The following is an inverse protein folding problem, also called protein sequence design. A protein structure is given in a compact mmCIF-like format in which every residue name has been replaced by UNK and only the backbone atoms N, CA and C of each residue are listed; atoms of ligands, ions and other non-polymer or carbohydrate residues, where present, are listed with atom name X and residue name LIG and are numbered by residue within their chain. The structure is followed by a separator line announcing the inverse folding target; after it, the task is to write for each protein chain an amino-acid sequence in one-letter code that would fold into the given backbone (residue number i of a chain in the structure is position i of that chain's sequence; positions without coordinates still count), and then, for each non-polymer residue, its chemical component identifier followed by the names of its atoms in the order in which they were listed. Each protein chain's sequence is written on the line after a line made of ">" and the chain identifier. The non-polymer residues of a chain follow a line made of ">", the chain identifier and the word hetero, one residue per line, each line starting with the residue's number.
data_IF_527044993012
#
_entry.id   IF_527044993012
#
_cell.length_a   1.000
_cell.length_b   1.000
_cell.length_c   1.000
_cell.angle_alpha   90.00
_cell.angle_beta   90.00
_cell.angle_gamma   90.00
#
_symmetry.space_group_name_H-M   'P 1'
#
loop_
_entity.id
_entity.type
_entity.pdbx_description
1 polymer ?
#
# COMPACT_ATOMS: atom_id res chain seq x y z
N UNK A 1 1.32 9.96 19.82
CA UNK A 1 0.32 9.03 18.66
C UNK A 1 0.35 9.66 17.41
N UNK A 2 1.02 8.02 16.20
CA UNK A 2 0.69 8.07 15.20
C UNK A 2 -0.96 8.17 14.85
N UNK A 3 -1.07 8.67 13.58
CA UNK A 3 -2.33 8.68 13.00
C UNK A 3 -2.61 6.72 12.41
N UNK A 4 -3.64 6.54 12.27
CA UNK A 4 -3.83 5.09 11.43
C UNK A 4 -3.64 3.61 12.10
N UNK A 5 -3.05 3.77 13.33
CA UNK A 5 -2.52 3.20 13.91
C UNK A 5 -3.47 2.15 14.87
N UNK A 6 -5.06 2.77 14.66
CA UNK A 6 -6.11 2.12 15.55
C UNK A 6 -6.35 1.07 14.98
N UNK A 7 -7.03 0.09 15.32
CA UNK A 7 -7.57 -1.09 14.42
C UNK A 7 -8.93 -0.61 13.75
N UNK A 8 -9.78 -0.13 14.70
CA UNK A 8 -11.17 1.22 14.18
C UNK A 8 -11.24 1.83 13.52
N UNK A 9 -9.79 2.49 13.38
CA UNK A 9 -9.54 3.51 12.25
C UNK A 9 -9.01 2.55 10.90
N UNK A 10 -8.08 1.71 11.59
CA UNK A 10 -7.86 0.14 9.97
C UNK A 10 -9.21 -0.02 9.17
N UNK A 11 -10.34 -0.96 9.96
CA UNK A 11 -11.64 -1.39 9.81
C UNK A 11 -12.58 -0.35 9.12
N UNK A 12 -12.25 1.04 9.26
CA UNK A 12 -13.27 1.70 8.63
C UNK A 12 -12.75 2.20 7.03
N UNK A 13 -11.17 2.20 7.02
CA UNK A 13 -10.17 2.71 5.86
C UNK A 13 -10.76 1.39 4.91
N UNK A 14 -10.84 0.33 4.88
CA UNK A 14 -10.57 -1.07 4.18
C UNK A 14 -12.45 -0.88 4.27
N UNK A 15 -12.99 -0.78 4.95
CA UNK A 15 -15.03 -0.66 4.64
C UNK A 15 -14.69 0.78 3.26
N UNK A 16 -14.45 1.50 3.32
CA UNK A 16 -14.12 3.22 2.57
C UNK A 16 -13.78 2.20 1.19
N UNK A 17 -12.41 2.06 1.29
CA UNK A 17 -11.48 1.06 0.34
C UNK A 17 -12.38 -0.21 -0.67
N UNK A 18 -13.08 -0.86 -0.25
CA UNK A 18 -14.48 -1.80 -0.81
C UNK A 18 -15.73 -1.11 -1.09
N UNK A 19 -16.19 -0.06 -0.46
CA UNK A 19 -16.92 0.55 -0.45
C UNK A 19 -16.84 1.48 -2.00
N UNK A 20 -15.82 2.09 -2.46
CA UNK A 20 -14.63 2.75 -3.88
C UNK A 20 -14.71 1.85 -4.58
N UNK A 21 -13.95 0.46 -4.32
CA UNK A 21 -13.84 -0.33 -5.57
C UNK A 21 -15.49 -0.74 -6.03
N UNK A 22 -16.41 -0.93 -5.82
CA UNK A 22 -17.91 -1.31 -5.70
C UNK A 22 -17.78 -0.26 -7.00
N UNK A 23 -18.08 1.12 -5.99
CA UNK A 23 -18.90 2.19 -6.87
C UNK A 23 -17.95 2.89 -8.28
N UNK A 24 -16.63 2.38 -8.20
CA UNK A 24 -15.80 2.79 -9.35
C UNK A 24 -15.48 1.55 -10.44
N UNK A 25 -15.92 0.46 -10.17
CA UNK A 25 -16.09 -0.86 -10.67
C UNK A 25 -17.20 -0.92 -11.60
N UNK A 26 -18.53 -0.86 -11.08
CA UNK A 26 -19.73 -0.06 -11.46
C UNK A 26 -19.87 1.07 -12.70
N UNK A 27 -19.22 1.96 -12.15
CA UNK A 27 -19.07 3.57 -13.04
C UNK A 27 -18.20 3.03 -14.54
N UNK A 28 -17.20 2.42 -14.23
CA UNK A 28 -16.57 1.71 -15.44
C UNK A 28 -17.04 0.96 -16.15
N UNK A 29 -17.49 0.08 -15.76
CA UNK A 29 -18.48 -0.81 -16.55
C UNK A 29 -19.34 -0.15 -17.48
N UNK A 30 -20.13 0.76 -17.17
CA UNK A 30 -21.05 1.90 -17.80
C UNK A 30 -20.27 2.90 -19.13
N UNK A 31 -18.66 2.63 -18.99
CA UNK A 31 -18.04 3.19 -19.91
C UNK A 31 -17.13 2.54 -20.66
N UNK A 32 -16.97 3.01 -22.22
CA UNK A 32 -16.32 2.21 -23.37
C UNK A 32 -14.99 2.30 -22.65
N UNK A 33 -13.74 1.66 -23.05
CA UNK A 33 -12.51 1.19 -22.54
C UNK A 33 -12.01 2.49 -22.98
N UNK A 34 -11.75 3.61 -21.55
CA UNK A 34 -10.42 4.48 -21.89
C UNK A 34 -9.17 4.36 -23.02
N UNK A 35 -8.53 5.17 -23.79
CA UNK A 35 -7.78 4.69 -24.49
C UNK A 35 -6.21 4.15 -23.72
N UNK A 36 -6.09 3.40 -24.12
CA UNK A 36 -4.51 2.76 -23.58
C UNK A 36 -3.59 3.75 -23.55
N UNK A 37 -3.28 4.43 -24.45
CA UNK A 37 -1.90 5.10 -24.02
C UNK A 37 -2.06 6.07 -22.90
N UNK A 38 -2.94 6.36 -22.18
CA UNK A 38 -2.89 7.38 -21.09
C UNK A 38 -2.66 6.40 -19.76
N UNK A 39 -3.11 5.56 -19.98
CA UNK A 39 -3.00 3.98 -18.54
C UNK A 39 -1.94 3.57 -18.64
N UNK A 40 -1.16 3.66 -19.69
CA UNK A 40 0.25 3.00 -19.78
C UNK A 40 1.34 3.98 -18.80
N UNK A 41 1.19 5.36 -19.36
CA UNK A 41 2.09 6.11 -18.68
C UNK A 41 1.33 6.45 -17.24
N UNK A 42 0.30 6.32 -16.37
CA UNK A 42 -0.22 6.26 -15.42
C UNK A 42 0.70 4.98 -14.61
N UNK A 43 0.31 3.79 -15.30
CA UNK A 43 0.85 2.99 -14.81
C UNK A 43 2.45 2.98 -14.54
N UNK A 44 3.52 3.34 -15.35
CA UNK A 44 4.89 3.73 -15.09
C UNK A 44 4.94 4.50 -14.25
N UNK A 45 4.43 5.92 -14.08
CA UNK A 45 4.22 6.99 -12.86
C UNK A 45 4.46 5.96 -11.59
N UNK A 46 2.89 5.15 -11.40
CA UNK A 46 2.55 5.16 -10.13
C UNK A 46 3.61 3.34 -9.86
N UNK A 47 4.40 2.89 -10.82
CA UNK A 47 5.40 1.89 -10.58
C UNK A 47 6.77 2.26 -10.24
N UNK A 48 6.97 3.31 -10.93
CA UNK A 48 8.12 4.01 -10.41
C UNK A 48 8.05 4.77 -9.43
N UNK A 49 6.98 5.16 -8.69
CA UNK A 49 6.28 6.05 -7.10
C UNK A 49 6.53 4.65 -6.16
N UNK A 50 6.06 3.73 -6.64
CA UNK A 50 6.39 2.53 -5.28
C UNK A 50 7.46 2.20 -5.08
N UNK A 51 8.49 1.82 -6.54
CA UNK A 51 9.85 1.61 -6.21
C UNK A 51 10.38 2.82 -5.49
N UNK A 52 10.44 3.82 -5.44
CA UNK A 52 11.09 4.45 -4.72
C UNK A 52 10.58 4.71 -3.22
N UNK A 53 9.71 4.54 -3.14
CA UNK A 53 8.87 4.26 -1.71
C UNK A 53 9.37 3.07 -0.84
N UNK A 54 9.37 1.75 -1.87
CA UNK A 54 9.67 0.84 -1.38
C UNK A 54 11.33 0.67 -1.04
N UNK A 55 12.17 1.51 -1.71
CA UNK A 55 13.17 1.67 -1.65
C UNK A 55 13.43 2.82 -0.55
N UNK A 56 13.11 3.44 -0.25
CA UNK A 56 13.13 4.09 1.12
C UNK A 56 13.06 3.76 2.55
N UNK A 57 12.31 2.69 2.40
CA UNK A 57 11.75 2.07 3.81
C UNK A 57 12.63 0.96 4.16
N UNK A 58 13.00 0.35 3.06
CA UNK A 58 13.93 -0.72 3.00
C UNK A 58 15.52 -0.35 3.61
N UNK A 59 15.90 1.22 2.53
CA UNK A 59 17.13 1.10 3.03
C UNK A 59 16.99 2.44 4.71
N UNK A 60 15.84 2.64 5.29
CA UNK A 60 15.58 3.79 6.72
C UNK A 60 15.47 2.32 7.61
N UNK A 61 14.88 1.12 7.14
CA UNK A 61 14.89 -0.29 7.75
C UNK A 61 15.99 -0.60 8.05
N UNK A 62 16.96 -0.54 7.21
CA UNK A 62 18.38 -1.06 7.52
C UNK A 62 18.86 -0.49 8.34
N UNK A 63 18.75 0.74 8.02
CA UNK A 63 19.77 1.96 9.29
C UNK A 63 19.07 1.84 10.41
N UNK A 64 18.15 1.86 10.41
CA UNK A 64 17.67 2.17 11.67
C UNK A 64 17.53 0.50 12.75
N UNK A 65 17.58 -0.66 11.73
CA UNK A 65 17.64 -2.03 12.54
C UNK A 65 19.73 -2.20 12.78
N UNK A 66 20.24 -2.24 12.31
CA UNK A 66 21.85 -1.54 12.53
C UNK A 66 22.20 -0.56 13.60
N UNK A 67 21.65 0.61 14.11
CA UNK A 67 21.85 1.37 14.46
C UNK A 67 21.31 1.18 16.32
N UNK A 68 20.19 -0.06 15.66
CA UNK A 68 19.50 -0.69 16.64
C UNK A 68 20.08 -2.05 17.25
N UNK A 69 21.07 -2.48 16.81
CA UNK A 69 22.04 -4.01 17.19
C UNK A 69 21.50 -5.40 16.81
N UNK A 70 20.44 -4.98 15.94
CA UNK A 70 19.50 -5.99 15.54
C UNK A 70 20.45 -7.00 15.03
N UNK A 71 20.11 -8.27 15.50
CA UNK A 71 21.26 -9.48 15.02
C UNK A 71 19.60 -10.65 13.82
N UNK A 72 20.12 -11.21 12.83
CA UNK A 72 19.00 -11.86 12.17
C UNK A 72 18.47 -13.16 13.00
N UNK A 73 19.12 -13.32 14.26
CA UNK A 73 18.09 -14.33 14.90
C UNK A 73 17.86 -13.84 16.21
N UNK A 74 18.06 -12.23 16.40
CA UNK A 74 17.83 -11.90 17.69
C UNK A 74 17.14 -10.19 17.87
N UNK A 75 16.10 -9.92 18.34
CA UNK A 75 15.18 -8.54 18.43
C UNK A 75 15.87 -7.93 19.24
N UNK A 76 16.35 -6.97 19.09
CA UNK A 76 16.98 -5.95 20.17
C UNK A 76 15.98 -5.62 21.54
N UNK A 77 16.82 -5.93 22.86
CA UNK A 77 15.72 -6.11 23.93
C UNK A 77 15.82 -4.82 24.57
N UNK A 78 16.47 -3.88 24.39
CA UNK A 78 16.27 -2.51 24.81
C UNK A 78 16.12 -1.62 23.93
N UNK A 79 15.67 -1.67 22.86
CA UNK A 79 15.26 -0.70 22.21
C UNK A 79 14.42 0.20 22.63
N UNK A 80 14.60 1.13 23.35
CA UNK A 80 13.77 2.34 23.86
C UNK A 80 13.34 2.86 22.73
N UNK A 81 11.92 3.25 22.60
CA UNK A 81 11.19 3.35 21.13
C UNK A 81 11.84 4.18 20.41
N UNK A 82 12.68 3.98 19.70
CA UNK A 82 13.31 4.88 19.08
C UNK A 82 12.44 5.64 17.83
N UNK A 83 11.90 7.29 17.73
CA UNK A 83 11.03 7.46 17.00
C UNK A 83 11.31 7.45 15.69
N UNK A 84 12.27 7.14 15.09
CA UNK A 84 12.40 6.26 13.94
C UNK A 84 11.65 5.48 13.44
N UNK A 85 11.72 4.26 14.24
CA UNK A 85 11.51 2.61 14.24
C UNK A 85 9.69 3.11 13.81
N UNK A 86 8.92 3.80 14.77
CA UNK A 86 7.27 4.09 14.60
C UNK A 86 7.62 4.98 13.82
N UNK A 87 8.33 6.21 13.05
CA UNK A 87 7.79 6.64 11.68
C UNK A 87 8.16 5.58 10.96
N UNK A 88 8.77 4.66 10.87
CA UNK A 88 9.04 3.39 9.65
C UNK A 88 7.60 2.45 9.59
N UNK A 89 6.96 2.73 10.95
CA UNK A 89 6.19 1.57 11.10
C UNK A 89 4.59 2.27 10.21
N UNK A 90 4.64 3.69 10.62
CA UNK A 90 3.60 4.66 10.04
C UNK A 90 3.80 4.80 8.58
N UNK A 91 4.98 5.13 8.07
CA UNK A 91 5.58 5.02 6.69
C UNK A 91 5.01 3.64 6.12
N UNK A 92 5.24 2.31 6.71
CA UNK A 92 4.75 1.57 5.97
C UNK A 92 3.09 1.26 5.83
N UNK A 93 2.43 1.81 6.67
CA UNK A 93 1.17 1.96 6.83
C UNK A 93 0.67 2.76 6.17
N UNK A 94 1.36 4.15 5.75
CA UNK A 94 0.71 4.73 4.69
C UNK A 94 0.98 4.68 3.28
N UNK A 95 1.86 4.01 3.29
CA UNK A 95 2.61 3.21 1.97
C UNK A 95 1.60 1.47 1.40
N UNK A 96 0.90 1.41 2.47
CA UNK A 96 -0.37 0.57 2.51
C UNK A 96 -1.56 1.04 1.84
N UNK A 97 -1.89 2.36 2.26
CA UNK A 97 -2.93 2.90 1.54
C UNK A 97 -2.71 3.43 0.11
N UNK A 98 -1.36 3.45 -0.14
CA UNK A 98 -0.98 4.09 -1.36
C UNK A 98 -1.04 2.64 -2.51
N UNK A 99 -0.83 1.19 -1.92
CA UNK A 99 -1.03 0.07 -2.66
C UNK A 99 -2.35 -0.30 -3.10
N UNK A 100 -3.53 0.30 -2.70
CA UNK A 100 -5.00 0.15 -3.08
C UNK A 100 -5.04 0.66 -4.51
N UNK A 101 -4.63 1.86 -4.68
CA UNK A 101 -4.40 2.74 -5.90
C UNK A 101 -4.41 1.81 -7.34
N UNK A 102 -3.41 0.99 -6.85
CA UNK A 102 -3.18 -0.23 -8.13
C UNK A 102 -4.75 -0.72 -8.52
N UNK A 103 -5.46 -1.18 -7.54
CA UNK A 103 -6.92 -1.90 -7.71
C UNK A 103 -7.41 -0.78 -8.38
N UNK A 104 -7.47 0.81 -8.58
CA UNK A 104 -7.60 1.31 -9.18
C UNK A 104 -7.47 1.44 -10.25
N UNK A 105 -6.30 1.35 -10.65
CA UNK A 105 -5.48 1.30 -11.55
C UNK A 105 -6.33 0.23 -12.59
N UNK A 106 -6.12 -0.88 -12.20
CA UNK A 106 -6.74 -2.64 -12.76
C UNK A 106 -8.32 -2.37 -13.26
N UNK A 107 -9.41 -1.63 -12.23
CA UNK A 107 -10.39 -0.95 -12.74
C UNK A 107 -10.49 -0.27 -14.20
N UNK A 108 -9.57 0.91 -13.82
CA UNK A 108 -9.61 1.54 -15.24
C UNK A 108 -9.45 1.34 -16.23
N UNK A 109 -8.49 0.20 -16.34
CA UNK A 109 -7.97 -0.56 -17.94
C UNK A 109 -8.72 -1.77 -17.83
N UNK A 110 -10.03 -1.95 -17.51
CA UNK A 110 -11.34 -2.98 -17.20
C UNK A 110 -10.32 -4.10 -17.82
N UNK A 111 -9.09 -4.79 -17.19
CA UNK A 111 -8.96 -5.98 -16.68
C UNK A 111 -9.36 -6.76 -16.03
N UNK A 112 -10.06 -7.27 -15.81
CA UNK A 112 -10.89 -8.20 -14.83
C UNK A 112 -10.36 -9.36 -14.38
N UNK A 113 -9.37 -10.17 -15.22
CA UNK A 113 -8.62 -11.10 -14.94
C UNK A 113 -7.67 -10.95 -14.02
N UNK A 114 -6.68 -9.77 -14.09
CA UNK A 114 -6.01 -9.06 -12.68
C UNK A 114 -6.61 -8.27 -11.55
N UNK A 115 -8.19 -8.55 -11.72
CA UNK A 115 -9.41 -8.22 -10.72
C UNK A 115 -9.52 -9.19 -9.75
N UNK A 116 -8.68 -10.49 -9.64
CA UNK A 116 -9.42 -11.64 -8.70
C UNK A 116 -9.20 -11.34 -7.43
N UNK A 117 -9.93 -12.87 -6.53
CA UNK A 117 -10.07 -12.26 -5.43
C UNK A 117 -8.90 -12.63 -4.48
N UNK A 118 -7.81 -13.20 -5.53
CA UNK A 118 -6.19 -13.23 -4.51
C UNK A 118 -5.78 -11.41 -4.62
N UNK A 119 -5.70 -11.12 -5.48
CA UNK A 119 -5.77 -9.70 -5.43
C UNK A 119 -6.10 -8.82 -4.61
N UNK A 120 -7.66 -8.85 -4.07
CA UNK A 120 -8.19 -8.27 -3.53
C UNK A 120 -7.97 -8.82 -2.23
N UNK A 121 -7.95 -9.89 -1.63
CA UNK A 121 -7.63 -11.02 -0.46
C UNK A 121 -6.38 -10.29 0.41
N UNK A 122 -5.08 -10.16 -0.86
CA UNK A 122 -4.29 -9.97 -0.69
C UNK A 122 -3.73 -8.54 0.08
N UNK A 123 -4.42 -7.54 -0.58
CA UNK A 123 -4.41 -6.62 -0.18
C UNK A 123 -5.16 -5.96 1.10
N UNK A 124 -6.24 -6.38 1.23
CA UNK A 124 -7.12 -6.39 2.14
C UNK A 124 -6.28 -7.12 3.72
N UNK A 125 -6.04 -8.17 3.26
CA UNK A 125 -5.23 -9.24 4.55
C UNK A 125 -3.77 -8.44 5.43
N UNK A 126 -3.41 -7.57 4.31
CA UNK A 126 -1.81 -6.92 4.42
C UNK A 126 -2.16 -6.01 5.21
N UNK A 127 -3.25 -5.38 5.73
CA UNK A 127 -3.21 -3.82 6.21
C UNK A 127 -3.79 -4.34 8.05
#
# INVERSE_FOLDING_TARGET
>A
KWPLVNTKVCAIVLAIYFFLVILFRARMMSKTQTSNHTLYSLKFAYNSSQIMICSYIVIEGICTSYDAGYTFLSCAQDFDRSHRLERLFWLYYVKKIWDFSDTFIIIAQQNWRQLSFLHMFHHSSAF
#
